data_IF_898667047030
#
_entry.id   IF_898667047030
#
_cell.length_a   1.000
_cell.length_b   1.000
_cell.length_c   1.000
_cell.angle_alpha   90.00
_cell.angle_beta   90.00
_cell.angle_gamma   90.00
#
_symmetry.space_group_name_H-M   'P 1'
#
loop_
_entity.id
_entity.type
_entity.pdbx_description
1 polymer ?
#
# COMPACT_ATOMS: atom_id res chain seq x y z
N UNK A 1 38.93 32.20 -25.83
CA UNK A 1 39.35 33.05 -24.62
C UNK A 1 38.76 33.61 -23.69
N UNK A 2 38.90 33.87 -22.23
CA UNK A 2 38.23 34.58 -21.14
C UNK A 2 36.99 33.54 -20.89
N UNK A 3 36.51 33.73 -19.91
CA UNK A 3 36.81 34.06 -18.09
C UNK A 3 36.50 33.15 -16.60
N UNK A 4 37.51 33.01 -16.18
CA UNK A 4 36.64 32.72 -14.88
C UNK A 4 36.61 34.13 -13.78
N UNK A 5 35.87 33.82 -12.69
CA UNK A 5 36.19 33.55 -11.86
C UNK A 5 34.60 33.41 -11.00
N UNK A 6 34.70 33.53 -9.77
CA UNK A 6 35.42 32.88 -8.30
C UNK A 6 35.24 32.04 -7.59
N UNK A 7 36.20 31.41 -6.82
CA UNK A 7 35.52 30.10 -5.19
C UNK A 7 35.90 31.94 -4.38
N UNK A 8 35.06 30.97 -3.40
CA UNK A 8 34.91 32.01 -2.01
C UNK A 8 35.17 30.87 -1.06
N UNK A 9 35.69 31.21 0.05
CA UNK A 9 36.61 30.93 1.18
C UNK A 9 36.12 31.48 2.20
N UNK A 10 35.97 31.33 3.72
CA UNK A 10 36.38 31.42 4.61
C UNK A 10 35.04 31.18 6.01
N UNK A 11 35.90 30.46 7.11
CA UNK A 11 35.96 30.78 8.71
C UNK A 11 35.03 30.06 9.32
N UNK A 12 35.03 29.00 10.32
CA UNK A 12 36.42 29.46 11.56
C UNK A 12 36.01 30.53 12.78
N UNK A 13 35.15 30.14 13.56
CA UNK A 13 35.58 29.90 15.05
C UNK A 13 34.65 28.38 16.08
N UNK A 14 36.03 28.19 17.20
CA UNK A 14 36.22 28.77 18.31
C UNK A 14 34.96 28.74 19.21
N UNK A 15 34.55 28.49 20.88
CA UNK A 15 35.97 27.96 21.05
C UNK A 15 35.41 27.79 23.30
N UNK A 16 36.71 26.39 23.58
CA UNK A 16 36.51 26.99 24.78
C UNK A 16 34.82 26.74 25.72
N UNK A 17 35.09 26.37 27.10
CA UNK A 17 36.33 26.38 27.82
C UNK A 17 36.28 25.39 29.19
N UNK A 18 37.37 25.06 30.03
CA UNK A 18 37.68 24.71 31.40
C UNK A 18 36.55 24.25 32.52
N UNK A 19 37.23 22.94 33.46
CA UNK A 19 38.27 22.75 34.53
C UNK A 19 38.01 23.82 35.38
N UNK A 20 38.47 23.44 36.60
CA UNK A 20 39.04 22.57 37.31
C UNK A 20 39.26 22.10 38.98
N UNK A 21 39.56 21.47 39.40
CA UNK A 21 40.03 21.68 41.43
C UNK A 21 39.16 21.35 42.27
N UNK A 22 39.08 20.11 43.21
CA UNK A 22 40.48 19.80 44.10
C UNK A 22 41.02 20.42 45.02
N UNK A 23 40.74 20.00 46.53
CA UNK A 23 40.91 20.08 47.70
C UNK A 23 40.30 18.88 48.74
N UNK A 24 40.79 18.00 48.90
CA UNK A 24 41.80 17.88 50.60
C UNK A 24 41.90 18.08 51.46
N UNK A 25 41.70 17.31 52.77
CA UNK A 25 42.57 17.79 53.78
C UNK A 25 41.37 18.16 54.72
N UNK A 26 41.44 17.11 55.87
CA UNK A 26 42.08 16.45 56.78
C UNK A 26 41.72 16.09 58.63
N UNK A 27 41.45 14.85 58.80
CA UNK A 27 42.09 14.38 59.96
C UNK A 27 41.19 14.38 61.70
N UNK A 28 41.63 13.21 61.99
CA UNK A 28 41.39 13.35 63.54
C UNK A 28 39.67 13.72 64.09
N UNK A 29 39.50 13.20 65.18
CA UNK A 29 39.76 11.74 65.54
C UNK A 29 38.45 11.04 66.65
N UNK A 30 37.90 10.06 67.50
CA UNK A 30 39.77 8.77 68.10
C UNK A 30 38.37 7.56 68.79
N UNK A 31 38.54 6.33 68.87
CA UNK A 31 38.50 5.65 69.97
C UNK A 31 36.90 5.14 69.58
N UNK A 32 37.04 4.01 68.95
CA UNK A 32 37.36 2.68 69.44
C UNK A 32 35.63 1.84 70.68
N UNK A 33 35.22 0.75 69.95
CA UNK A 33 34.26 -0.20 70.17
C UNK A 33 34.14 -1.04 70.15
N UNK A 34 34.52 -2.43 70.97
CA UNK A 34 34.72 -3.63 70.22
C UNK A 34 33.11 -3.87 69.99
N UNK A 35 32.71 -4.36 68.83
CA UNK A 35 31.74 -5.88 68.88
C UNK A 35 31.83 -6.43 67.54
N UNK A 36 32.27 -7.83 67.63
CA UNK A 36 31.74 -8.42 66.52
C UNK A 36 30.37 -8.66 65.97
N UNK A 37 30.45 -7.75 64.87
CA UNK A 37 29.42 -8.05 64.07
C UNK A 37 29.76 -8.87 62.46
N UNK A 38 28.83 -10.28 62.10
CA UNK A 38 29.15 -10.56 61.20
C UNK A 38 29.67 -9.86 59.89
N UNK A 39 30.81 -10.38 59.55
CA UNK A 39 31.29 -9.88 58.16
C UNK A 39 30.50 -10.37 56.95
N UNK A 40 29.16 -9.50 56.67
CA UNK A 40 28.26 -10.18 55.66
C UNK A 40 28.82 -9.72 54.39
N UNK A 41 29.58 -10.79 53.74
CA UNK A 41 29.78 -10.91 52.39
C UNK A 41 29.16 -9.64 51.53
N UNK A 42 30.13 -8.45 50.87
CA UNK A 42 29.90 -7.16 50.42
C UNK A 42 29.48 -7.70 49.14
N UNK A 43 29.89 -8.98 48.60
CA UNK A 43 29.79 -9.33 47.28
C UNK A 43 28.48 -9.65 46.92
N UNK A 44 27.14 -10.04 47.96
CA UNK A 44 26.09 -10.62 47.59
C UNK A 44 25.46 -9.77 47.43
N UNK A 45 26.00 -8.37 48.50
CA UNK A 45 25.40 -6.78 48.37
C UNK A 45 25.40 -6.81 47.11
N UNK A 46 26.25 -6.28 46.11
CA UNK A 46 26.96 -5.47 45.29
C UNK A 46 25.79 -6.25 44.14
N UNK A 47 26.17 -8.08 44.01
CA UNK A 47 25.36 -8.62 43.30
C UNK A 47 23.70 -8.73 43.49
N UNK A 48 23.18 -8.15 44.78
CA UNK A 48 21.81 -8.05 44.95
C UNK A 48 20.98 -6.74 43.85
N UNK A 49 22.28 -5.83 43.94
CA UNK A 49 21.85 -4.43 43.85
C UNK A 49 22.06 -5.10 41.96
N UNK A 50 23.06 -5.29 41.42
CA UNK A 50 22.84 -5.33 39.94
C UNK A 50 21.69 -6.21 39.52
N UNK A 51 21.33 -7.14 40.27
CA UNK A 51 19.99 -7.87 40.28
C UNK A 51 18.91 -7.07 40.20
N UNK A 52 18.59 -6.57 40.74
CA UNK A 52 17.57 -5.16 41.00
C UNK A 52 17.80 -4.51 40.10
N UNK A 53 18.50 -3.98 39.52
CA UNK A 53 18.14 -2.81 38.50
C UNK A 53 18.32 -3.93 36.98
N UNK A 54 19.12 -5.10 36.83
CA UNK A 54 18.34 -5.58 35.95
C UNK A 54 17.26 -5.91 35.65
N UNK A 55 16.33 -6.40 36.82
CA UNK A 55 14.81 -6.57 36.93
C UNK A 55 14.20 -5.36 36.17
N UNK A 56 14.54 -4.20 36.83
CA UNK A 56 13.81 -2.74 36.55
C UNK A 56 14.25 -1.97 35.29
N UNK A 57 15.03 -2.76 34.48
CA UNK A 57 14.96 -2.59 33.58
C UNK A 57 14.64 -3.88 32.55
N UNK A 58 14.01 -4.33 33.09
CA UNK A 58 13.14 -5.61 31.80
C UNK A 58 11.79 -5.33 32.13
N UNK A 59 11.23 -5.32 33.78
CA UNK A 59 10.18 -4.46 33.63
C UNK A 59 9.75 -3.20 32.74
N UNK A 60 10.55 -2.03 33.04
CA UNK A 60 10.52 -0.73 31.84
C UNK A 60 10.15 -1.50 30.49
N UNK A 61 11.32 -2.23 29.91
CA UNK A 61 11.08 -2.22 28.66
C UNK A 61 9.90 -3.44 28.62
N UNK A 62 9.37 -3.97 29.03
CA UNK A 62 8.33 -4.97 28.88
C UNK A 62 6.70 -4.27 28.47
N UNK A 63 6.86 -3.10 30.16
CA UNK A 63 5.99 -2.07 30.17
C UNK A 63 5.70 -1.49 28.73
N UNK A 64 6.57 -0.63 28.29
CA UNK A 64 7.09 0.02 27.25
C UNK A 64 6.49 -0.34 25.80
N UNK A 65 7.14 -1.99 25.82
CA UNK A 65 7.13 -2.82 24.81
C UNK A 65 4.97 -3.11 24.56
N UNK A 66 4.55 -3.04 26.11
CA UNK A 66 3.05 -3.17 25.63
C UNK A 66 2.60 -2.22 25.59
N UNK A 67 2.86 -0.75 26.17
CA UNK A 67 2.32 0.16 25.85
C UNK A 67 2.57 1.08 24.06
N UNK A 68 3.69 0.58 23.77
CA UNK A 68 3.67 0.83 22.15
C UNK A 68 2.63 -0.25 21.73
N UNK A 69 2.27 -1.55 21.66
CA UNK A 69 1.58 -2.36 21.36
C UNK A 69 0.52 -2.33 21.55
N UNK A 70 -0.15 -1.11 22.18
CA UNK A 70 -1.57 -1.02 22.28
C UNK A 70 -1.84 0.43 22.32
N UNK A 71 -0.75 1.36 21.95
CA UNK A 71 -1.01 2.78 21.22
C UNK A 71 -0.64 2.75 19.78
N UNK A 72 0.18 2.09 19.26
CA UNK A 72 0.98 1.70 18.05
C UNK A 72 1.54 0.08 17.39
N UNK A 73 0.22 -0.42 17.17
CA UNK A 73 0.85 -1.84 17.17
C UNK A 73 1.40 -1.76 15.43
N UNK A 74 1.16 -1.07 14.91
CA UNK A 74 2.07 -1.08 13.40
C UNK A 74 3.48 -0.87 13.88
N UNK A 75 3.97 0.10 14.83
CA UNK A 75 5.36 0.36 15.07
C UNK A 75 6.26 -1.40 15.44
N UNK A 76 5.56 -1.80 16.06
CA UNK A 76 6.03 -2.82 17.04
C UNK A 76 6.10 -4.14 16.10
N UNK A 77 5.43 -4.23 14.85
CA UNK A 77 5.55 -5.13 13.48
C UNK A 77 6.72 -5.01 12.75
N UNK A 78 7.37 -3.61 12.26
CA UNK A 78 8.33 -3.18 11.49
C UNK A 78 9.36 -3.47 12.42
N UNK A 79 10.10 -3.06 13.50
CA UNK A 79 10.96 -3.45 14.27
C UNK A 79 11.42 -4.80 14.10
N UNK A 80 10.96 -6.01 14.55
CA UNK A 80 10.73 -7.07 14.27
C UNK A 80 11.03 -8.01 12.97
N UNK A 81 11.10 -7.34 11.83
CA UNK A 81 11.53 -7.76 10.68
C UNK A 81 11.08 -9.02 9.93
N UNK A 82 9.35 -8.94 10.55
CA UNK A 82 8.58 -9.63 9.90
C UNK A 82 7.45 -9.03 9.58
N UNK A 83 7.27 -8.25 8.08
CA UNK A 83 6.71 -7.64 7.38
C UNK A 83 4.83 -8.65 8.49
N UNK A 84 3.98 -8.07 8.59
CA UNK A 84 2.57 -8.87 9.17
C UNK A 84 2.52 -9.52 8.29
N UNK A 85 1.89 -10.54 8.53
CA UNK A 85 1.70 -11.66 7.36
C UNK A 85 -0.01 -11.17 7.18
N UNK A 86 -0.48 -11.14 6.05
CA UNK A 86 -2.04 -10.20 5.80
C UNK A 86 -2.43 -11.42 6.37
N UNK A 87 -3.68 -11.32 6.64
CA UNK A 87 -4.80 -12.20 7.11
C UNK A 87 -5.26 -12.83 5.68
N UNK A 88 -4.91 -13.88 5.21
CA UNK A 88 -5.70 -14.89 3.81
C UNK A 88 -6.83 -14.90 3.68
N UNK A 89 -7.39 -14.62 4.79
CA UNK A 89 -8.96 -14.29 5.03
C UNK A 89 -9.30 -12.76 5.48
N UNK A 90 -9.32 -12.15 4.79
CA UNK A 90 -10.16 -11.03 5.48
C UNK A 90 -11.75 -10.97 4.83
N UNK A 91 -12.48 -10.97 6.03
CA UNK A 91 -14.05 -11.27 5.29
C UNK A 91 -14.78 -10.26 4.62
N UNK A 92 -14.45 -9.05 5.04
CA UNK A 92 -15.10 -8.02 3.66
C UNK A 92 -13.78 -7.47 2.84
N UNK A 93 -13.89 -8.12 1.52
CA UNK A 93 -12.70 -7.16 0.48
C UNK A 93 -13.32 -6.93 -1.05
N UNK A 94 -12.96 -5.74 -1.37
CA UNK A 94 -12.97 -6.09 -3.09
C UNK A 94 -11.25 -6.51 -3.66
N UNK A 95 -11.69 -7.22 -4.74
CA UNK A 95 -10.10 -6.79 -5.52
C UNK A 95 -10.55 -6.85 -6.94
N UNK A 96 -10.09 -5.74 -7.44
CA UNK A 96 -10.12 -5.02 -8.70
C UNK A 96 -9.56 -5.74 -9.72
N UNK A 97 -9.20 -6.52 -11.00
CA UNK A 97 -8.28 -6.97 -11.77
C UNK A 97 -8.18 -6.34 -12.85
N UNK A 98 -7.55 -5.83 -13.28
CA UNK A 98 -7.04 -5.46 -14.93
C UNK A 98 -6.06 -6.21 -15.86
N UNK A 99 -6.54 -6.94 -16.81
CA UNK A 99 -5.43 -7.76 -17.61
C UNK A 99 -5.68 -6.72 -18.88
N UNK A 100 -4.17 -6.41 -19.42
CA UNK A 100 -3.92 -5.43 -20.54
C UNK A 100 -3.26 -6.83 -21.83
N UNK A 101 -4.50 -6.34 -22.87
CA UNK A 101 -4.05 -7.36 -23.96
C UNK A 101 -3.07 -6.77 -24.95
N UNK A 102 -2.59 -7.85 -26.25
CA UNK A 102 -1.52 -6.98 -26.94
C UNK A 102 -2.14 -6.79 -27.76
N UNK A 103 -3.59 -6.64 -27.76
CA UNK A 103 -4.28 -6.06 -28.50
C UNK A 103 -4.79 -4.80 -28.64
N UNK A 104 -4.43 -3.56 -27.13
CA UNK A 104 -4.65 -2.78 -26.67
C UNK A 104 -6.19 -3.04 -26.00
N UNK A 105 -6.62 -4.27 -25.87
CA UNK A 105 -8.15 -4.36 -25.11
C UNK A 105 -8.06 -4.60 -23.72
N UNK A 106 -8.77 -4.10 -22.77
CA UNK A 106 -8.44 -4.37 -21.57
C UNK A 106 -9.56 -5.33 -21.32
N UNK A 107 -9.79 -6.00 -19.95
CA UNK A 107 -10.79 -6.81 -19.40
C UNK A 107 -10.32 -6.18 -18.14
N UNK A 108 -11.36 -5.74 -17.44
CA UNK A 108 -11.63 -5.30 -16.05
C UNK A 108 -12.17 -6.46 -14.85
N UNK A 109 -12.36 -6.65 -14.02
CA UNK A 109 -13.16 -7.43 -13.10
C UNK A 109 -13.14 -7.05 -11.63
N UNK A 110 -14.28 -6.91 -11.46
CA UNK A 110 -14.16 -6.97 -10.01
C UNK A 110 -14.99 -7.87 -9.18
N UNK A 111 -14.56 -8.25 -7.64
CA UNK A 111 -15.22 -9.14 -6.96
C UNK A 111 -15.29 -8.44 -5.63
N UNK A 112 -16.83 -8.67 -5.13
CA UNK A 112 -16.48 -8.17 -4.11
C UNK A 112 -16.98 -9.34 -3.19
N UNK A 113 -16.42 -9.27 -1.52
CA UNK A 113 -16.88 -10.11 -0.61
C UNK A 113 -17.45 -9.63 0.21
N UNK A 114 -18.72 -9.52 0.50
CA UNK A 114 -19.70 -9.17 1.46
C UNK A 114 -19.17 -9.49 3.09
N UNK A 115 -19.72 -8.85 4.28
CA UNK A 115 -19.47 -9.70 5.63
C UNK A 115 -21.09 -9.39 5.52
N UNK A 116 -20.70 -11.26 5.99
CA UNK A 116 -22.44 -12.37 6.05
C UNK A 116 -22.37 -12.04 7.04
N UNK A 117 -21.71 -11.26 8.33
CA UNK A 117 -21.80 -10.87 9.78
C UNK A 117 -22.53 -9.58 9.97
N UNK A 118 -22.68 -9.08 9.07
CA UNK A 118 -22.72 -7.30 9.03
C UNK A 118 -24.27 -6.86 9.72
N UNK A 119 -25.25 -7.99 9.53
CA UNK A 119 -26.83 -8.11 9.38
C UNK A 119 -27.60 -6.36 8.41
N UNK A 120 -26.69 -6.24 7.56
CA UNK A 120 -26.66 -5.40 6.13
C UNK A 120 -27.87 -6.49 5.44
N UNK A 121 -28.67 -7.14 5.31
CA UNK A 121 -29.65 -7.34 4.27
C UNK A 121 -29.64 -6.46 2.91
N UNK A 122 -28.91 -5.54 2.70
CA UNK A 122 -28.99 -5.48 1.32
C UNK A 122 -28.66 -5.98 0.23
N UNK A 123 -29.55 -6.79 0.07
CA UNK A 123 -29.35 -7.85 -1.53
C UNK A 123 -29.24 -7.17 -2.67
N UNK A 124 -29.47 -5.63 -2.96
CA UNK A 124 -29.44 -4.80 -4.04
C UNK A 124 -28.22 -4.05 -3.81
N UNK A 125 -27.17 -4.42 -4.74
CA UNK A 125 -25.94 -3.75 -4.93
C UNK A 125 -25.62 -2.97 -6.05
N UNK A 126 -25.04 -1.93 -5.89
CA UNK A 126 -24.40 -1.46 -7.35
C UNK A 126 -23.32 -1.41 -7.73
N UNK A 127 -23.41 -1.92 -8.76
CA UNK A 127 -21.49 -2.40 -9.47
C UNK A 127 -20.97 -1.30 -10.65
N UNK A 128 -20.40 -0.76 -10.77
CA UNK A 128 -19.92 -0.28 -11.87
C UNK A 128 -18.43 -0.19 -13.05
N UNK A 129 -18.77 -0.43 -14.46
CA UNK A 129 -18.10 -1.00 -15.27
C UNK A 129 -16.83 0.37 -15.27
N UNK A 130 -15.91 0.35 -16.05
CA UNK A 130 -14.68 1.29 -16.23
C UNK A 130 -15.10 1.98 -17.22
N UNK A 131 -14.93 3.52 -17.44
CA UNK A 131 -15.12 4.22 -18.50
C UNK A 131 -14.69 3.97 -19.47
N UNK A 132 -15.63 4.11 -20.67
CA UNK A 132 -15.12 3.68 -21.90
C UNK A 132 -15.98 5.18 -22.55
N UNK A 133 -15.24 4.92 -24.16
CA UNK A 133 -15.60 6.02 -25.14
C UNK A 133 -17.07 5.86 -25.48
N UNK A 134 -17.56 4.80 -25.15
CA UNK A 134 -19.20 4.55 -25.76
C UNK A 134 -19.81 3.29 -25.58
N UNK A 135 -20.92 2.94 -25.80
CA UNK A 135 -21.39 1.57 -25.17
C UNK A 135 -20.59 0.46 -26.59
N UNK A 136 -20.70 1.00 -27.48
CA UNK A 136 -19.75 -0.02 -28.98
C UNK A 136 -18.48 -0.37 -28.34
N UNK A 137 -17.81 0.88 -27.45
CA UNK A 137 -16.25 0.17 -26.65
C UNK A 137 -16.56 -1.25 -25.56
N UNK A 138 -17.40 -1.53 -25.45
CA UNK A 138 -17.55 -2.91 -24.60
C UNK A 138 -17.82 -4.27 -25.70
N UNK A 139 -16.61 -4.81 -25.64
CA UNK A 139 -16.71 -6.14 -26.49
C UNK A 139 -17.58 -7.40 -25.85
N UNK A 140 -17.39 -7.61 -24.61
CA UNK A 140 -18.14 -8.34 -23.53
C UNK A 140 -18.30 -7.57 -22.39
N UNK A 141 -19.30 -8.22 -21.86
CA UNK A 141 -19.85 -7.68 -20.45
C UNK A 141 -20.62 -9.57 -19.54
N UNK A 142 -20.16 -9.44 -18.36
CA UNK A 142 -20.73 -10.55 -18.40
C UNK A 142 -20.19 -10.46 -16.28
N UNK A 143 -21.29 -10.80 -15.34
CA UNK A 143 -21.86 -10.89 -14.20
C UNK A 143 -21.02 -12.28 -13.82
N UNK A 144 -20.92 -11.66 -12.45
CA UNK A 144 -19.78 -12.84 -11.51
C UNK A 144 -21.15 -12.62 -10.42
N UNK A 145 -21.64 -14.04 -10.12
CA UNK A 145 -22.52 -13.60 -9.17
C UNK A 145 -24.23 -12.82 -8.70
N UNK A 146 -24.97 -13.45 -8.38
CA UNK A 146 -26.41 -12.22 -8.34
C UNK A 146 -27.02 -11.97 -9.66
N UNK A 147 -28.47 -11.48 -9.53
CA UNK A 147 -29.37 -11.25 -11.02
C UNK A 147 -29.47 -9.94 -11.51
N UNK A 148 -29.12 -9.22 -12.44
CA UNK A 148 -29.34 -8.13 -13.33
C UNK A 148 -30.91 -7.66 -12.58
N UNK A 149 -30.79 -6.37 -12.63
CA UNK A 149 -31.88 -5.70 -11.92
C UNK A 149 -32.61 -4.54 -12.76
N UNK A 150 -31.29 -3.85 -13.18
CA UNK A 150 -31.42 -2.59 -13.89
C UNK A 150 -29.86 -1.90 -14.27
N UNK A 151 -29.49 -2.07 -15.81
CA UNK A 151 -28.23 -1.50 -15.95
C UNK A 151 -28.58 -0.11 -16.54
N UNK A 152 -27.72 0.79 -16.39
CA UNK A 152 -27.87 2.66 -16.99
C UNK A 152 -26.71 2.85 -17.37
N UNK A 153 -26.53 3.86 -18.74
CA UNK A 153 -25.02 4.36 -18.77
C UNK A 153 -25.26 5.56 -18.01
N UNK A 154 -24.02 6.09 -17.66
CA UNK A 154 -24.03 6.90 -16.86
C UNK A 154 -22.51 7.47 -17.12
N UNK A 155 -22.29 9.13 -17.13
CA UNK A 155 -22.01 9.96 -17.55
C UNK A 155 -19.86 10.45 -16.74
N UNK A 156 -18.98 10.26 -16.94
CA UNK A 156 -18.18 10.38 -15.77
C UNK A 156 -18.19 11.91 -15.20
N UNK A 157 -17.41 12.19 -13.98
CA UNK A 157 -17.36 12.82 -13.60
C UNK A 157 -16.75 13.85 -13.88
N UNK A 158 -16.52 15.60 -13.82
CA UNK A 158 -15.72 16.44 -14.11
C UNK A 158 -15.17 16.12 -15.67
N UNK A 159 -13.79 16.47 -15.63
CA UNK A 159 -13.11 16.58 -16.48
C UNK A 159 -13.20 14.92 -17.75
N UNK A 160 -13.94 14.27 -16.68
CA UNK A 160 -14.40 12.77 -17.54
C UNK A 160 -15.36 12.59 -18.45
N UNK A 161 -16.43 13.86 -18.71
CA UNK A 161 -17.70 13.12 -18.50
C UNK A 161 -17.90 13.03 -20.20
N UNK A 162 -16.88 13.23 -20.59
CA UNK A 162 -16.79 12.83 -22.61
C UNK A 162 -16.65 11.20 -22.42
N UNK A 163 -16.50 10.36 -21.45
CA UNK A 163 -16.80 9.25 -21.08
C UNK A 163 -17.85 8.61 -20.54
N UNK A 164 -18.47 7.64 -20.93
CA UNK A 164 -19.46 6.90 -19.34
C UNK A 164 -19.05 5.73 -19.34
N UNK A 165 -19.65 5.40 -18.19
CA UNK A 165 -20.02 3.56 -17.43
C UNK A 165 -21.03 3.57 -17.25
N UNK A 166 -21.19 2.33 -17.23
CA UNK A 166 -22.66 1.23 -17.31
C UNK A 166 -22.20 1.14 -15.71
N UNK A 167 -23.78 1.62 -15.22
CA UNK A 167 -24.07 1.16 -13.36
C UNK A 167 -24.70 -0.07 -13.58
N UNK A 168 -24.82 -0.76 -12.83
CA UNK A 168 -25.86 -2.10 -12.70
C UNK A 168 -26.02 -2.68 -11.30
N UNK A 169 -27.71 -2.25 -10.94
CA UNK A 169 -28.02 -3.06 -10.03
C UNK A 169 -27.83 -4.47 -9.83
N UNK A 170 -27.43 -5.30 -8.83
CA UNK A 170 -27.48 -6.43 -9.01
C UNK A 170 -28.42 -6.90 -7.14
N UNK A 171 -29.23 -7.67 -8.05
CA UNK A 171 -29.74 -8.38 -6.25
C UNK A 171 -28.37 -9.71 -6.22
N UNK A 172 -28.11 -9.74 -5.12
CA UNK A 172 -27.12 -10.52 -4.68
C UNK A 172 -27.78 -11.96 -4.08
N UNK A 173 -27.32 -12.88 -4.02
CA UNK A 173 -27.88 -13.85 -2.62
C UNK A 173 -27.04 -13.95 -1.44
N UNK A 174 -27.38 -13.80 -0.24
CA UNK A 174 -27.42 -13.79 1.06
C UNK A 174 -26.66 -14.93 1.26
N UNK A 175 -25.68 -14.79 1.83
CA UNK A 175 -24.27 -15.65 2.33
C UNK A 175 -23.92 -16.66 0.88
N UNK A 176 -23.76 -15.52 -0.35
CA UNK A 176 -23.49 -16.45 -1.65
C UNK A 176 -22.14 -16.29 -1.72
N UNK A 177 -21.73 -16.61 -3.15
CA UNK A 177 -20.36 -16.68 -3.80
C UNK A 177 -20.00 -14.87 -3.77
N UNK A 178 -18.59 -14.43 -3.79
CA UNK A 178 -18.43 -13.14 -4.40
C UNK A 178 -19.52 -12.81 -5.60
N UNK A 179 -19.91 -11.94 -5.57
CA UNK A 179 -20.48 -11.15 -6.88
C UNK A 179 -19.44 -9.86 -7.22
N UNK A 180 -19.85 -9.15 -8.53
CA UNK A 180 -19.36 -8.20 -9.14
C UNK A 180 -19.38 -8.66 -10.73
N UNK A 181 -18.87 -7.73 -11.70
CA UNK A 181 -18.48 -8.16 -13.05
C UNK A 181 -17.01 -8.27 -13.87
N UNK A 182 -17.26 -8.75 -14.95
CA UNK A 182 -16.15 -8.93 -15.66
C UNK A 182 -16.43 -8.40 -17.02
N UNK A 183 -15.55 -7.53 -17.10
CA UNK A 183 -15.84 -6.74 -18.71
C UNK A 183 -14.95 -6.69 -19.65
N UNK A 184 -14.65 -6.59 -20.99
CA UNK A 184 -13.82 -6.73 -21.66
C UNK A 184 -14.17 -5.19 -23.01
N UNK A 185 -13.26 -4.56 -22.98
CA UNK A 185 -13.12 -3.44 -24.10
C UNK A 185 -12.43 -3.22 -24.75
N UNK A 186 -12.61 -1.94 -25.87
CA UNK A 186 -11.64 -1.74 -26.42
C UNK A 186 -11.46 -0.36 -26.54
N UNK A 187 -10.17 0.54 -26.86
CA UNK A 187 -9.87 2.16 -26.96
C UNK A 187 -10.20 2.87 -25.49
N UNK A 188 -9.53 1.76 -24.55
CA UNK A 188 -9.29 2.34 -22.80
C UNK A 188 -8.89 4.12 -22.89
N UNK A 189 -9.74 4.85 -21.90
CA UNK A 189 -8.97 6.39 -22.20
C UNK A 189 -8.38 6.01 -21.20
N UNK A 190 -7.46 5.03 -20.14
CA UNK A 190 -6.73 4.81 -19.76
C UNK A 190 -5.23 4.33 -20.17
N UNK A 191 -5.50 4.01 -21.25
CA UNK A 191 -4.12 3.40 -21.84
C UNK A 191 -3.60 4.92 -23.02
N UNK A 192 -2.29 5.35 -22.66
CA UNK A 192 -1.81 6.14 -23.79
C UNK A 192 -0.42 5.31 -24.43
N UNK A 193 -0.09 5.74 -25.11
CA UNK A 193 1.20 5.61 -25.89
C UNK A 193 2.29 7.01 -26.10
N UNK A 194 3.30 7.07 -25.18
CA UNK A 194 4.29 7.68 -25.36
C UNK A 194 5.23 7.62 -26.81
N UNK A 195 6.04 8.47 -27.15
CA UNK A 195 6.69 9.58 -28.44
C UNK A 195 7.84 7.77 -29.04
N UNK A 196 8.19 7.30 -27.60
CA UNK A 196 8.59 5.66 -27.46
C UNK A 196 8.06 4.77 -28.17
N UNK A 197 7.25 4.94 -28.40
CA UNK A 197 6.20 3.52 -28.37
C UNK A 197 5.90 2.66 -27.41
N UNK A 198 6.29 3.21 -26.38
CA UNK A 198 6.26 2.39 -25.17
C UNK A 198 4.15 2.30 -24.93
N UNK A 199 3.43 1.54 -23.95
CA UNK A 199 2.45 1.87 -23.34
C UNK A 199 1.74 2.02 -22.06
N UNK A 200 1.63 3.53 -21.82
CA UNK A 200 1.37 3.91 -20.01
C UNK A 200 -0.67 3.54 -19.93
N UNK A 201 -0.37 2.94 -19.07
CA UNK A 201 -1.72 2.38 -18.21
C UNK A 201 -1.94 3.31 -17.05
N UNK A 202 -2.61 3.86 -16.82
CA UNK A 202 -2.87 4.87 -15.64
C UNK A 202 -4.29 4.31 -15.03
N UNK A 203 -4.48 3.57 -14.18
CA UNK A 203 -5.68 3.31 -13.31
C UNK A 203 -6.24 3.64 -11.90
N UNK A 204 -7.06 4.60 -11.77
CA UNK A 204 -7.93 4.76 -11.02
C UNK A 204 -7.74 4.28 -9.72
N UNK A 205 -7.56 4.47 -8.47
CA UNK A 205 -8.12 3.73 -7.63
C UNK A 205 -9.47 4.65 -6.93
N UNK A 206 -10.41 4.12 -6.71
CA UNK A 206 -11.37 4.45 -6.77
C UNK A 206 -11.59 5.57 -5.43
N UNK A 207 -12.01 6.76 -5.46
CA UNK A 207 -12.06 8.01 -4.00
C UNK A 207 -13.46 8.31 -3.18
N UNK A 208 -14.30 6.76 -3.70
CA UNK A 208 -15.61 6.71 -3.59
C UNK A 208 -16.15 5.60 -2.46
N UNK A 209 -15.40 6.22 -1.32
CA UNK A 209 -15.26 5.42 -0.18
C UNK A 209 -15.68 3.91 -0.17
N UNK A 210 -15.14 2.88 -1.08
CA UNK A 210 -15.21 1.71 -0.37
C UNK A 210 -14.23 1.37 0.76
N UNK A 211 -13.82 1.96 1.46
CA UNK A 211 -12.97 1.72 2.29
C UNK A 211 -13.57 1.57 3.90
N UNK A 212 -15.22 2.11 4.02
CA UNK A 212 -16.35 1.95 5.30
C UNK A 212 -17.03 0.64 5.35
N UNK A 213 -16.69 0.26 3.84
CA UNK A 213 -17.84 -1.47 3.73
C UNK A 213 -16.68 -2.38 3.51
N UNK A 214 -15.36 -2.28 2.98
CA UNK A 214 -14.33 -3.49 2.81
C UNK A 214 -13.08 -3.28 3.58
N UNK A 215 -12.75 -4.00 4.97
CA UNK A 215 -11.30 -4.36 5.44
C UNK A 215 -10.02 -4.15 4.57
N UNK A 216 -10.29 -4.75 3.16
CA UNK A 216 -9.53 -4.69 2.75
C UNK A 216 -9.81 -4.17 0.88
N UNK A 217 -9.21 -3.42 0.55
CA UNK A 217 -9.38 -3.27 -1.39
C UNK A 217 -8.06 -3.74 -1.71
N UNK A 218 -7.76 -4.48 -3.00
CA UNK A 218 -6.64 -5.16 -3.91
C UNK A 218 -6.83 -4.36 -5.28
N UNK A 219 -5.67 -4.18 -5.70
CA UNK A 219 -5.44 -3.91 -7.25
C UNK A 219 -4.36 -4.79 -7.99
N UNK A 220 -5.01 -5.70 -9.01
CA UNK A 220 -4.23 -6.83 -9.74
C UNK A 220 -3.97 -6.42 -10.31
N UNK A 221 -3.40 -6.13 -11.90
CA UNK A 221 -2.56 -5.63 -12.81
C UNK A 221 -2.19 -7.01 -13.56
N UNK A 222 -2.39 -7.44 -14.96
CA UNK A 222 -1.70 -8.53 -15.19
C UNK A 222 -1.46 -8.11 -16.38
N UNK A 223 -0.28 -8.44 -16.72
CA UNK A 223 0.02 -8.33 -18.50
C UNK A 223 0.76 -9.47 -18.59
N UNK A 224 0.93 -9.56 -20.13
CA UNK A 224 1.39 -11.03 -20.89
C UNK A 224 2.88 -11.11 -20.51
N UNK A 225 3.12 -12.32 -20.12
CA UNK A 225 4.56 -12.75 -19.36
C UNK A 225 5.42 -12.24 -20.54
N UNK A 226 5.77 -11.65 -21.77
CA UNK A 226 6.88 -11.27 -22.93
C UNK A 226 6.04 -9.52 -22.69
N UNK A 227 5.87 -9.20 -22.14
CA UNK A 227 5.78 -7.65 -22.14
C UNK A 227 7.04 -7.14 -20.84
N UNK A 228 7.53 -6.46 -20.97
CA UNK A 228 8.91 -5.68 -20.44
C UNK A 228 8.12 -4.35 -19.51
N UNK A 229 8.24 -4.91 -18.45
CA UNK A 229 7.72 -3.27 -17.74
C UNK A 229 9.08 -2.28 -17.65
N UNK A 230 8.70 -1.39 -17.93
CA UNK A 230 9.92 -0.62 -18.01
C UNK A 230 9.53 0.60 -15.94
N UNK A 231 8.52 0.92 -16.04
CA UNK A 231 8.32 1.45 -14.46
C UNK A 231 6.60 1.04 -13.85
N UNK A 232 6.72 0.94 -12.67
CA UNK A 232 5.66 0.97 -11.70
C UNK A 232 5.49 2.38 -10.89
N UNK A 233 4.40 3.55 -10.84
CA UNK A 233 4.66 4.53 -10.71
C UNK A 233 3.27 4.83 -9.75
N UNK A 234 3.22 5.18 -8.69
CA UNK A 234 1.55 6.50 -8.21
C UNK A 234 1.99 7.83 -8.57
N UNK A 235 0.70 7.99 -9.03
CA UNK A 235 0.52 9.31 -9.35
C UNK A 235 -0.23 9.94 -8.19
N UNK A 236 -0.18 11.03 -7.45
CA UNK A 236 -1.02 11.60 -6.35
C UNK A 236 -1.24 12.79 -6.97
N UNK A 237 -2.33 13.27 -6.88
CA UNK A 237 -2.88 14.42 -7.60
C UNK A 237 -2.52 14.90 -9.29
N UNK A 238 -3.50 14.81 -10.09
CA UNK A 238 -3.00 15.35 -11.17
C UNK A 238 -3.54 17.05 -11.64
N UNK A 239 -3.52 17.61 -10.78
CA UNK A 239 -3.71 19.37 -10.65
C UNK A 239 -2.87 19.72 -11.54
N UNK A 240 -1.65 19.21 -11.43
CA UNK A 240 -0.64 19.99 -12.19
C UNK A 240 -0.25 19.27 -13.91
N UNK A 241 -0.57 19.85 -14.89
CA UNK A 241 -0.49 19.62 -16.23
C UNK A 241 0.52 18.91 -16.50
N UNK A 242 0.57 17.15 -16.72
CA UNK A 242 1.88 16.68 -16.97
C UNK A 242 3.12 17.30 -17.18
N UNK A 243 4.01 16.91 -16.72
CA UNK A 243 5.14 18.23 -17.17
C UNK A 243 6.42 16.91 -17.62
N UNK A 244 7.33 16.89 -18.18
CA UNK A 244 8.28 16.36 -18.29
C UNK A 244 9.23 15.89 -17.12
N UNK A 245 9.09 14.09 -16.72
CA UNK A 245 9.74 13.71 -15.57
C UNK A 245 10.78 14.32 -15.20
N UNK A 246 10.77 15.47 -14.26
CA UNK A 246 12.08 16.48 -13.57
C UNK A 246 12.77 15.97 -12.61
N UNK A 247 10.63 16.29 -11.70
CA UNK A 247 11.00 16.72 -9.97
C UNK A 247 10.17 15.33 -9.37
N UNK A 248 10.58 14.56 -8.57
CA UNK A 248 9.72 13.16 -8.12
C UNK A 248 10.01 12.91 -6.60
N UNK A 249 10.36 13.96 -5.43
CA UNK A 249 10.73 13.47 -4.52
C UNK A 249 9.44 13.43 -3.46
N UNK A 250 8.80 13.81 -4.12
CA UNK A 250 7.44 13.38 -2.95
C UNK A 250 6.40 12.26 -3.25
N UNK A 251 7.00 11.34 -4.82
CA UNK A 251 6.07 10.63 -5.16
C UNK A 251 6.13 9.08 -4.43
N UNK A 252 4.94 9.03 -3.23
CA UNK A 252 5.59 7.65 -2.66
C UNK A 252 5.31 6.54 -3.82
N UNK A 253 5.71 5.78 -4.30
CA UNK A 253 5.69 4.25 -4.42
C UNK A 253 4.73 3.41 -3.95
N UNK A 254 3.70 3.17 -4.38
CA UNK A 254 3.04 1.95 -4.29
C UNK A 254 3.44 0.61 -5.04
N UNK A 255 4.55 0.38 -4.16
CA UNK A 255 5.53 -1.31 -4.55
C UNK A 255 4.43 -2.35 -4.99
N UNK A 256 4.03 -2.84 -5.46
CA UNK A 256 3.28 -4.37 -6.04
C UNK A 256 4.10 -5.24 -4.34
N UNK A 257 3.05 -5.74 -3.52
CA UNK A 257 3.18 -6.42 -2.66
C UNK A 257 3.30 -7.89 -2.49
N UNK A 258 3.17 -8.00 -3.99
CA UNK A 258 2.86 -9.54 -4.58
C UNK A 258 3.23 -9.57 -6.21
N UNK A 259 4.14 -10.36 -6.39
CA UNK A 259 4.37 -10.38 -8.18
C UNK A 259 4.18 -11.99 -8.47
N UNK A 260 3.40 -12.68 -9.29
CA UNK A 260 2.99 -14.08 -9.63
C UNK A 260 2.88 -13.95 -11.15
N UNK A 261 3.10 -15.64 -11.11
CA UNK A 261 3.04 -15.94 -12.91
C UNK A 261 1.69 -17.06 -12.93
N UNK A 262 0.63 -16.73 -13.64
CA UNK A 262 -0.68 -17.49 -14.31
C UNK A 262 -0.91 -17.37 -15.81
N UNK A 263 -1.53 -18.42 -15.56
CA UNK A 263 -1.55 -18.85 -17.36
C UNK A 263 -1.06 -17.92 -18.52
N UNK A 264 0.24 -17.30 -18.55
CA UNK A 264 0.77 -16.67 -19.29
C UNK A 264 0.23 -15.11 -18.90
N UNK A 265 0.04 -14.70 -17.92
CA UNK A 265 -0.07 -13.57 -17.58
C UNK A 265 1.12 -13.49 -16.19
N UNK A 266 1.87 -11.95 -15.96
CA UNK A 266 2.24 -11.68 -15.02
C UNK A 266 1.29 -10.36 -14.54
N UNK A 267 0.92 -11.07 -13.00
CA UNK A 267 0.72 -10.16 -12.23
C UNK A 267 0.80 -9.89 -11.23
N UNK A 268 0.67 -8.41 -10.97
CA UNK A 268 1.22 -7.40 -9.85
C UNK A 268 0.27 -7.03 -8.78
N UNK A 269 -0.04 -7.40 -7.43
CA UNK A 269 -0.78 -7.09 -6.53
C UNK A 269 -0.18 -5.81 -5.91
N UNK A 270 -1.13 -4.75 -5.81
CA UNK A 270 -1.49 -3.88 -4.84
C UNK A 270 -2.48 -3.88 -3.78
N UNK A 271 -2.44 -3.52 -3.19
CA UNK A 271 -2.82 -3.21 -1.48
C UNK A 271 -3.37 -1.69 -1.22
N UNK A 272 -4.28 -1.07 -2.08
CA UNK A 272 -4.39 0.07 -1.55
C UNK A 272 -5.63 0.59 -0.77
N UNK A 273 -5.70 -0.10 0.25
CA UNK A 273 -6.72 0.01 1.25
C UNK A 273 -6.66 0.91 2.03
N UNK A 274 -4.98 1.73 2.28
CA UNK A 274 -4.55 2.64 3.12
C UNK A 274 -4.93 4.18 2.48
N UNK A 275 -5.04 3.93 1.22
CA UNK A 275 -4.94 4.77 0.18
C UNK A 275 -6.07 5.30 -0.45
N UNK A 276 -7.28 4.75 -0.53
CA UNK A 276 -8.34 4.52 -0.72
C UNK A 276 -9.32 5.78 0.76
N UNK A 277 -8.74 5.56 1.78
CA UNK A 277 -9.14 6.47 2.66
C UNK A 277 -8.60 7.91 2.70
N UNK A 278 -7.47 8.39 1.58
CA UNK A 278 -7.30 9.75 1.15
C UNK A 278 -8.36 10.16 0.27
N UNK A 279 -8.63 11.70 0.39
CA UNK A 279 -8.85 12.81 -0.15
C UNK A 279 -8.48 12.58 -1.84
N UNK A 280 -6.78 12.29 -1.59
CA UNK A 280 -6.77 12.51 -3.00
C UNK A 280 -5.97 11.52 -4.10
N UNK A 281 -6.67 12.04 -5.16
CA UNK A 281 -7.15 11.10 -6.67
C UNK A 281 -5.55 9.94 -6.75
N UNK A 282 -5.49 8.49 -6.30
CA UNK A 282 -4.47 8.06 -6.43
C UNK A 282 -4.43 7.04 -7.72
N UNK A 283 -3.47 6.87 -8.26
CA UNK A 283 -3.42 6.17 -9.63
C UNK A 283 -2.52 5.07 -9.75
N UNK A 284 -2.93 4.42 -10.08
CA UNK A 284 -1.56 3.11 -10.47
C UNK A 284 -0.91 3.21 -11.91
N UNK A 285 -0.09 4.10 -12.11
CA UNK A 285 0.60 4.03 -13.15
C UNK A 285 1.51 3.01 -13.92
N UNK A 286 1.27 2.10 -14.89
CA UNK A 286 2.55 1.01 -15.40
C UNK A 286 3.15 1.77 -16.80
N UNK A 287 3.98 1.90 -17.03
CA UNK A 287 4.79 1.92 -18.60
C UNK A 287 5.37 0.45 -18.65
N UNK A 288 5.16 -0.23 -20.20
CA UNK A 288 6.12 -1.17 -20.85
C UNK A 288 5.65 -0.78 -21.84
N UNK A 289 6.83 -2.30 -22.58
CA UNK A 289 6.86 -1.97 -23.85
C UNK A 289 5.80 -3.60 -24.37
N UNK A 290 5.01 -3.35 -25.11
CA UNK A 290 3.98 -4.94 -25.39
C UNK A 290 4.76 -5.67 -26.26
N UNK A 291 4.33 -7.02 -25.71
CA UNK A 291 5.10 -8.33 -26.07
C UNK A 291 4.82 -8.82 -27.76
N UNK A 292 4.92 -9.77 -27.87
CA UNK A 292 5.28 -10.71 -29.04
C UNK A 292 3.89 -11.47 -29.40
N UNK A 293 2.69 -10.54 -29.33
CA UNK A 293 1.70 -10.78 -30.18
C UNK A 293 0.76 -11.62 -29.87
N UNK A 294 1.12 -13.01 -29.48
CA UNK A 294 0.61 -14.41 -28.74
C UNK A 294 0.03 -14.03 -27.34
N UNK A 295 -1.25 -13.75 -27.81
CA UNK A 295 -2.60 -13.67 -26.74
C UNK A 295 -2.31 -14.43 -25.37
N UNK A 296 -2.31 -14.17 -24.46
CA UNK A 296 -2.55 -15.79 -23.32
C UNK A 296 -3.21 -16.30 -23.25
N UNK A 297 -3.34 -17.66 -22.42
CA UNK A 297 -4.84 -18.22 -22.38
C UNK A 297 -5.68 -17.15 -21.88
N UNK A 298 -7.01 -17.40 -21.73
CA UNK A 298 -8.09 -15.95 -21.52
C UNK A 298 -7.59 -16.21 -19.68
N UNK A 299 -8.25 -14.84 -19.30
CA UNK A 299 -7.84 -13.85 -17.85
C UNK A 299 -8.93 -15.35 -16.83
N UNK A 300 -8.01 -15.90 -15.94
CA UNK A 300 -9.14 -16.79 -15.11
C UNK A 300 -9.02 -15.94 -13.92
N UNK A 301 -10.03 -14.66 -13.92
CA UNK A 301 -10.27 -13.95 -12.83
C UNK A 301 -10.49 -14.78 -11.22
N UNK A 302 -10.94 -16.20 -11.41
CA UNK A 302 -10.64 -16.66 -9.70
C UNK A 302 -9.53 -17.34 -9.61
N UNK A 303 -8.81 -17.90 -10.29
CA UNK A 303 -7.44 -18.32 -9.99
C UNK A 303 -6.62 -16.85 -10.04
N UNK A 304 -6.78 -15.94 -10.32
CA UNK A 304 -6.36 -14.66 -9.91
C UNK A 304 -6.58 -14.26 -8.47
N UNK A 305 -7.93 -14.67 -7.76
CA UNK A 305 -8.27 -13.92 -6.55
C UNK A 305 -7.36 -15.23 -5.87
N UNK A 306 -7.65 -16.44 -6.18
CA UNK A 306 -7.27 -17.52 -5.67
C UNK A 306 -5.59 -17.60 -5.01
N UNK A 307 -4.81 -16.65 -6.07
CA UNK A 307 -3.05 -16.11 -6.20
C UNK A 307 -2.35 -15.16 -5.51
N UNK A 308 -3.53 -14.31 -5.08
CA UNK A 308 -2.81 -13.35 -4.49
C UNK A 308 -2.11 -13.52 -2.72
#
# INVERSE_FOLDING_TARGET
MSSRPPSVERRSSRSRRRASKESKSSARSRRGSRRGATQFDDSQKVALRYAIIGVGVLIVLATAAILISAFAPRLTLTLLGGGIPRRAEVATRNIDMWAIYPDDSLRFATLYYPDDNSGVNTDLVDVATPLVLGPDSIIQRQLIGGEELTADFLEGSGADQQYIYESIALERELNGSPYGLDVRFTNPPYALRDAEGHRVVSLGVGNENPSFFYDQVIVAVALPTDAQVISLTQIEDPSESIPAFTDLDDITFLEPYRRTQIGGWRVFYFDVTQVADSNNQTRIAITYTPGSSIAPTDFDVFEVDRRR
#
